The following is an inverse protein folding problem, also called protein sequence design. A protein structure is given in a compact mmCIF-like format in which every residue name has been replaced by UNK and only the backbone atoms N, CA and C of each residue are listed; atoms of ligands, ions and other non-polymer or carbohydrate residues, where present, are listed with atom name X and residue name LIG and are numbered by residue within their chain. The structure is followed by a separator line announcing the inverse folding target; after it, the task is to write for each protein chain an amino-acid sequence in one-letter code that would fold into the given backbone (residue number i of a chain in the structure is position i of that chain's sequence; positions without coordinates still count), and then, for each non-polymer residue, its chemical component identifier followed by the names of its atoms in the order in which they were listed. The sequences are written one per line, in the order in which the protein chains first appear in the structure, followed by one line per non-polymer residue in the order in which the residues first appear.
data_IF_196917376084
#
_entry.id   IF_196917376084
#
_cell.length_a   1.000
_cell.length_b   1.000
_cell.length_c   1.000
_cell.angle_alpha   90.00
_cell.angle_beta   90.00
_cell.angle_gamma   90.00
#
_symmetry.space_group_name_H-M   'P 1'
#
loop_
_entity.id
_entity.type
_entity.pdbx_description
1 polymer ?
#
# COMPACT_ATOMS: atom_id res chain seq x y z
N UNK A 1 -7.93 19.21 -4.16
CA UNK A 1 -8.12 17.09 -4.12
C UNK A 1 -9.15 16.27 -4.59
N UNK A 2 -9.96 16.82 -3.37
CA UNK A 2 -11.35 16.06 -3.38
C UNK A 2 -10.72 14.21 -3.44
N UNK A 3 -10.60 14.47 -2.83
CA UNK A 3 -10.05 12.79 -1.71
C UNK A 3 -10.89 12.93 -0.60
N UNK A 4 -12.05 11.94 -1.21
CA UNK A 4 -13.27 11.52 0.51
C UNK A 4 -11.91 10.26 1.31
N UNK A 5 -11.50 10.55 2.53
CA UNK A 5 -10.97 10.03 3.49
C UNK A 5 -11.83 9.08 4.32
N UNK A 6 -11.38 7.86 4.87
CA UNK A 6 -12.23 6.92 5.43
C UNK A 6 -10.55 6.47 7.03
N UNK A 7 -10.44 7.42 7.87
CA UNK A 7 -9.27 6.88 8.66
C UNK A 7 -9.60 5.05 9.00
N UNK A 8 -8.60 4.43 9.51
CA UNK A 8 -8.62 3.45 10.40
C UNK A 8 -7.65 3.54 11.22
N UNK A 9 -8.62 2.97 12.33
CA UNK A 9 -7.53 2.84 14.00
C UNK A 9 -7.37 1.24 14.02
N UNK A 10 -6.11 1.03 14.84
CA UNK A 10 -5.56 -0.67 15.05
C UNK A 10 -6.87 -1.07 16.39
N UNK A 11 -7.31 -1.79 16.26
CA UNK A 11 -7.56 -2.83 17.26
C UNK A 11 -6.26 -3.55 17.68
N UNK A 12 -6.79 -4.83 18.29
CA UNK A 12 -5.73 -5.39 19.24
C UNK A 12 -4.58 -6.07 18.34
N UNK A 13 -3.81 -6.07 18.82
CA UNK A 13 -2.75 -6.53 17.74
C UNK A 13 -2.70 -8.14 18.03
N UNK A 14 -2.34 -8.93 16.81
CA UNK A 14 -2.59 -10.39 16.93
C UNK A 14 -1.07 -11.13 18.11
N UNK A 15 -1.62 -11.86 18.59
CA UNK A 15 -1.11 -12.74 19.57
C UNK A 15 0.67 -13.03 19.16
N UNK A 16 0.82 -13.38 18.24
CA UNK A 16 1.93 -13.32 17.35
C UNK A 16 3.09 -12.23 16.89
N UNK A 17 2.06 -10.89 16.95
CA UNK A 17 2.54 -9.73 16.67
C UNK A 17 3.47 -9.39 17.97
N UNK A 18 2.78 -9.48 19.19
CA UNK A 18 3.09 -9.23 20.40
C UNK A 18 3.95 -9.88 21.12
N UNK A 19 4.21 -11.07 20.54
CA UNK A 19 5.14 -11.97 21.00
C UNK A 19 6.37 -10.89 20.23
N UNK A 20 6.34 -11.54 19.20
CA UNK A 20 7.37 -10.57 18.21
C UNK A 20 7.94 -9.47 18.80
N UNK A 21 7.07 -8.37 19.34
CA UNK A 21 7.72 -6.98 19.51
C UNK A 21 8.25 -7.11 20.63
N UNK A 22 7.69 -8.15 21.49
CA UNK A 22 8.23 -8.28 23.16
C UNK A 22 10.01 -8.54 22.49
N UNK A 23 9.97 -9.93 22.15
CA UNK A 23 11.57 -10.28 21.46
C UNK A 23 12.58 -9.18 20.73
N UNK A 24 11.66 -8.39 20.34
CA UNK A 24 12.43 -6.97 19.59
C UNK A 24 12.69 -5.95 20.65
N UNK A 25 11.73 -5.96 21.54
CA UNK A 25 12.56 -4.60 22.52
C UNK A 25 13.34 -5.23 23.23
N UNK A 26 12.99 -6.73 23.78
CA UNK A 26 14.15 -7.32 24.67
C UNK A 26 15.95 -7.21 23.58
N UNK A 27 15.60 -7.33 22.90
CA UNK A 27 16.81 -7.82 22.07
C UNK A 27 18.02 -6.27 21.90
N UNK A 28 16.56 -4.99 21.86
CA UNK A 28 17.14 -3.93 21.40
C UNK A 28 17.52 -3.01 22.74
N UNK A 29 17.14 -3.29 23.71
CA UNK A 29 16.72 -2.99 25.19
C UNK A 29 17.09 -3.75 26.59
N UNK A 30 17.69 -4.41 26.61
CA UNK A 30 17.65 -5.51 27.57
C UNK A 30 16.49 -6.56 28.04
N UNK A 31 16.93 -7.32 28.93
CA UNK A 31 15.64 -8.09 29.53
C UNK A 31 14.79 -6.69 30.86
N UNK A 32 13.91 -6.40 30.41
CA UNK A 32 12.82 -5.85 30.89
C UNK A 32 13.16 -5.34 32.65
N UNK A 33 14.02 -5.03 33.13
CA UNK A 33 13.99 -4.88 34.72
C UNK A 33 12.96 -4.11 35.27
N UNK A 34 12.39 -3.42 35.11
CA UNK A 34 11.26 -2.54 35.47
C UNK A 34 10.34 -2.56 35.07
N UNK A 35 9.23 -2.63 36.13
CA UNK A 35 7.81 -3.27 35.55
C UNK A 35 6.99 -2.05 36.32
N UNK A 36 7.89 -1.16 35.74
CA UNK A 36 6.70 -0.03 35.98
C UNK A 36 6.85 1.32 34.57
N UNK A 37 8.06 0.92 33.77
CA UNK A 37 8.16 2.30 32.97
C UNK A 37 7.75 1.75 31.39
N UNK A 38 7.38 0.81 30.96
CA UNK A 38 6.29 0.40 29.73
C UNK A 38 4.66 0.96 29.53
N UNK A 39 4.54 1.27 30.20
CA UNK A 39 3.11 1.36 30.39
C UNK A 39 2.81 2.96 29.87
N UNK A 40 3.87 4.17 30.29
CA UNK A 40 3.38 5.43 29.90
C UNK A 40 3.72 5.82 28.44
N UNK A 41 4.42 4.57 27.59
CA UNK A 41 4.24 5.16 26.15
C UNK A 41 3.09 4.87 25.07
N UNK A 42 2.67 3.62 25.73
CA UNK A 42 1.50 3.23 25.08
C UNK A 42 -0.18 4.04 25.85
N UNK A 43 0.22 4.05 26.53
CA UNK A 43 -1.10 4.77 27.62
C UNK A 43 -0.73 6.25 26.55
N UNK A 44 0.28 6.92 25.94
CA UNK A 44 0.27 8.24 26.14
C UNK A 44 -0.16 7.97 24.26
N UNK A 45 0.49 6.96 23.67
CA UNK A 45 -0.37 6.91 22.05
C UNK A 45 -1.82 6.79 22.13
N UNK A 46 -1.90 5.72 22.66
CA UNK A 46 -4.01 5.39 22.91
C UNK A 46 -4.71 6.94 23.76
N UNK A 47 -3.71 8.01 24.22
CA UNK A 47 -4.71 9.40 24.53
C UNK A 47 -4.67 10.28 23.50
N UNK A 48 -3.58 10.07 22.39
CA UNK A 48 -3.05 10.95 21.24
C UNK A 48 -3.93 10.25 20.33
N UNK A 49 -4.01 9.09 19.98
CA UNK A 49 -5.37 8.74 18.93
C UNK A 49 -7.09 8.75 19.54
N UNK A 50 -6.87 9.37 20.92
CA UNK A 50 -8.45 9.35 21.08
C UNK A 50 -8.66 10.99 20.73
N UNK A 51 -7.48 11.84 20.96
CA UNK A 51 -7.57 13.61 20.53
C UNK A 51 -7.41 13.53 18.85
N UNK A 52 -6.89 12.41 17.99
CA UNK A 52 -7.06 12.45 16.69
C UNK A 52 -8.18 11.88 16.51
N UNK A 53 -8.84 10.67 16.79
CA UNK A 53 -10.60 10.58 16.48
C UNK A 53 -11.32 12.03 17.29
N UNK A 54 -11.54 12.11 18.21
CA UNK A 54 -11.90 13.57 18.56
C UNK A 54 -12.16 14.62 17.19
N UNK A 55 -10.82 14.71 17.02
CA UNK A 55 -10.44 15.97 15.79
C UNK A 55 -10.93 15.76 14.68
N UNK A 56 -10.96 13.85 14.23
CA UNK A 56 -11.75 13.51 12.74
C UNK A 56 -13.23 13.86 12.79
N UNK A 57 -13.89 13.53 14.17
CA UNK A 57 -15.58 13.78 14.28
C UNK A 57 -15.80 15.45 14.21
N UNK A 58 -14.96 16.42 14.82
CA UNK A 58 -14.60 17.51 14.32
C UNK A 58 -14.72 18.32 13.19
N UNK A 59 -14.12 17.60 12.31
CA UNK A 59 -14.34 17.44 10.43
C UNK A 59 -15.21 17.17 9.87
N UNK A 60 -16.12 16.36 10.69
CA UNK A 60 -17.08 15.28 10.07
C UNK A 60 -16.43 14.38 9.12
N UNK A 61 -15.03 13.86 9.45
CA UNK A 61 -14.66 12.58 8.27
C UNK A 61 -14.47 11.70 9.15
N UNK A 62 -15.00 10.46 8.58
CA UNK A 62 -15.53 9.19 8.95
C UNK A 62 -14.16 8.27 9.44
N UNK A 63 -14.33 7.24 10.59
CA UNK A 63 -13.13 6.29 10.69
C UNK A 63 -13.84 5.16 10.85
N UNK A 64 -12.99 4.37 11.53
CA UNK A 64 -13.36 2.72 11.68
C UNK A 64 -11.66 2.16 12.57
N UNK A 65 -12.69 1.18 13.15
CA UNK A 65 -11.94 0.67 14.64
C UNK A 65 -11.92 -0.83 13.62
N UNK A 66 -9.98 -0.91 13.63
CA UNK A 66 -9.76 -2.71 12.89
C UNK A 66 -10.26 -3.63 14.31
N UNK A 67 -10.60 -4.69 13.94
CA UNK A 67 -10.48 -5.67 15.03
C UNK A 67 -8.99 -5.95 15.44
N UNK A 68 -7.58 -6.17 14.48
CA UNK A 68 -6.27 -6.37 14.57
C UNK A 68 -5.98 -5.10 14.00
N UNK A 69 -4.73 -5.66 12.90
CA UNK A 69 -4.37 -4.57 12.47
C UNK A 69 -5.10 -3.48 11.37
N UNK A 70 -4.39 -2.01 11.43
CA UNK A 70 -5.25 -1.18 10.44
C UNK A 70 -5.06 -1.54 9.22
N UNK A 71 -3.97 -2.43 8.85
CA UNK A 71 -3.40 -2.71 7.18
C UNK A 71 -4.38 -3.95 6.61
N UNK A 72 -4.93 -4.92 7.72
CA UNK A 72 -6.23 -5.81 7.62
C UNK A 72 -7.04 -4.84 7.41
N UNK A 73 -7.54 -4.09 8.17
CA UNK A 73 -8.80 -2.98 7.81
C UNK A 73 -8.84 -2.52 6.51
N UNK A 74 -7.88 -2.03 6.32
CA UNK A 74 -8.11 -1.07 4.54
C UNK A 74 -7.95 -1.89 3.89
N UNK A 75 -7.27 -2.79 3.91
CA UNK A 75 -7.24 -3.84 2.80
C UNK A 75 -8.33 -4.33 2.29
N UNK A 76 -9.19 -5.04 3.31
CA UNK A 76 -10.73 -5.26 3.64
C UNK A 76 -11.64 -4.34 2.91
N UNK A 77 -11.58 -3.17 3.21
CA UNK A 77 -12.28 -1.55 2.80
C UNK A 77 -11.94 -1.87 0.92
N UNK A 78 -10.90 -2.17 0.70
CA UNK A 78 -10.33 -2.34 -0.40
C UNK A 78 -10.96 -3.19 -1.33
N UNK A 79 -10.51 -4.02 -1.15
CA UNK A 79 -11.10 -5.70 -1.29
C UNK A 79 -12.40 -5.72 -1.84
N UNK A 80 -13.25 -5.05 -0.74
CA UNK A 80 -15.07 -5.35 -0.52
C UNK A 80 -15.66 -4.13 -1.93
N UNK A 81 -14.69 -2.74 -2.72
CA UNK A 81 -14.78 -2.06 -2.91
C UNK A 81 -15.82 -0.40 -2.15
N UNK A 82 -15.22 -0.71 -0.83
CA UNK A 82 -15.80 0.55 0.21
C UNK A 82 -14.95 1.70 -0.36
N UNK A 83 -13.67 1.27 -0.64
CA UNK A 83 -12.46 2.47 -0.66
C UNK A 83 -12.00 2.33 -2.30
N UNK A 84 -11.41 3.14 -2.57
CA UNK A 84 -10.72 3.10 -4.07
C UNK A 84 -9.40 2.57 -4.54
N UNK A 85 -8.73 2.63 -2.56
CA UNK A 85 -7.18 2.48 -2.69
C UNK A 85 -6.69 3.02 -1.09
N UNK A 86 -6.30 2.00 -0.39
CA UNK A 86 -4.93 2.38 0.42
C UNK A 86 -3.97 3.27 0.66
N UNK A 87 -3.81 4.31 1.42
CA UNK A 87 -3.05 4.76 2.04
C UNK A 87 -1.85 4.75 2.98
N UNK A 88 -0.85 3.53 2.35
CA UNK A 88 0.19 3.62 3.90
C UNK A 88 1.59 3.35 3.17
N UNK A 89 2.27 3.37 4.05
CA UNK A 89 3.74 3.00 3.55
C UNK A 89 4.23 1.52 4.24
N UNK A 90 3.51 0.61 4.67
CA UNK A 90 3.66 -0.76 4.97
C UNK A 90 3.16 -1.54 4.04
N UNK A 91 3.54 -2.50 3.32
CA UNK A 91 3.65 -3.80 2.12
C UNK A 91 2.63 -4.76 2.80
N UNK A 92 2.43 -5.05 3.83
CA UNK A 92 1.48 -6.26 4.85
C UNK A 92 0.57 -6.01 4.22
N UNK A 93 -0.47 -4.55 3.85
CA UNK A 93 -1.69 -4.69 3.50
C UNK A 93 -1.81 -5.09 1.79
N UNK A 94 -0.94 -6.00 1.20
CA UNK A 94 -0.86 -6.76 0.06
C UNK A 94 -0.74 -7.70 0.35
N UNK A 95 -0.72 -8.56 1.29
CA UNK A 95 -0.58 -9.50 2.58
C UNK A 95 -1.93 -9.74 2.42
N UNK A 96 -2.78 -8.85 3.40
CA UNK A 96 -4.37 -8.68 3.77
C UNK A 96 -4.85 -8.89 2.34
N UNK A 97 -4.67 -8.68 1.21
CA UNK A 97 -5.22 -8.66 0.20
C UNK A 97 -5.95 -7.20 -0.30
N UNK A 98 -4.76 -5.80 -0.44
CA UNK A 98 -5.68 -4.63 -0.87
C UNK A 98 -4.86 -4.64 -2.23
N UNK A 99 -6.01 -4.18 -2.98
CA UNK A 99 -5.67 -3.95 -4.66
C UNK A 99 -5.02 -2.81 -4.95
N UNK A 100 -5.09 -1.51 -4.35
CA UNK A 100 -4.50 -0.60 -4.63
C UNK A 100 -3.91 -0.08 -3.46
N UNK A 101 -2.66 0.28 -3.54
CA UNK A 101 -1.61 0.88 -2.45
C UNK A 101 -1.25 2.08 -2.72
N UNK A 102 -1.36 3.68 -2.00
CA UNK A 102 -0.67 4.97 -2.55
C UNK A 102 0.39 4.78 -1.37
N UNK A 103 1.80 5.20 -1.64
CA UNK A 103 2.83 4.65 -1.15
C UNK A 103 4.13 6.18 -0.85
N UNK A 104 4.40 6.95 0.08
CA UNK A 104 5.35 8.06 0.27
C UNK A 104 4.57 9.39 0.14
N UNK A 105 3.30 9.18 0.59
CA UNK A 105 2.59 10.44 0.93
C UNK A 105 3.25 11.58 1.13
N UNK A 106 3.49 12.70 0.74
CA UNK A 106 4.38 13.68 0.89
C UNK A 106 3.62 14.75 0.18
N UNK A 107 3.20 15.60 1.25
CA UNK A 107 2.56 17.01 0.64
C UNK A 107 3.59 18.32 0.57
N UNK A 108 4.99 18.08 -0.35
CA UNK A 108 5.91 19.18 -0.71
C UNK A 108 5.44 19.92 -1.84
N UNK A 109 5.77 21.01 -1.52
CA UNK A 109 4.62 22.32 -2.31
C UNK A 109 5.56 21.98 -3.56
N UNK A 110 6.61 21.30 -4.15
CA UNK A 110 7.13 21.74 -5.40
C UNK A 110 7.09 20.69 -5.96
N UNK A 111 6.69 19.44 -5.45
CA UNK A 111 6.41 17.74 -6.01
C UNK A 111 5.99 17.00 -5.51
N UNK A 112 4.08 16.79 -4.97
CA UNK A 112 3.43 16.16 -4.57
C UNK A 112 3.76 14.88 -5.15
N UNK A 113 4.51 13.73 -4.50
CA UNK A 113 4.92 12.79 -4.93
C UNK A 113 4.01 11.35 -4.27
N UNK A 114 3.14 10.69 -5.11
CA UNK A 114 2.56 9.54 -4.32
C UNK A 114 3.07 8.45 -5.41
N UNK A 115 3.39 7.55 -4.83
CA UNK A 115 3.59 6.24 -5.50
C UNK A 115 2.47 5.36 -5.44
N UNK A 116 1.46 4.77 -6.93
CA UNK A 116 0.49 4.03 -6.93
C UNK A 116 0.84 2.55 -7.07
N UNK A 117 0.92 1.66 -6.27
CA UNK A 117 1.09 0.10 -6.80
C UNK A 117 -0.26 -0.73 -7.04
N UNK A 118 -0.35 -1.61 -7.49
CA UNK A 118 -1.69 -2.08 -7.70
C UNK A 118 -1.56 -3.42 -7.59
N UNK A 119 -2.25 -4.41 -7.74
CA UNK A 119 -2.35 -6.03 -7.53
C UNK A 119 -2.40 -6.81 -9.08
N UNK A 120 -2.68 -6.17 -9.39
CA UNK A 120 -3.02 -6.44 -11.30
C UNK A 120 -1.32 -6.17 -12.09
N UNK A 121 -0.97 -4.63 -11.84
CA UNK A 121 1.04 -4.40 -12.18
C UNK A 121 1.54 -5.28 -11.42
N UNK A 122 1.59 -6.16 -10.20
CA UNK A 122 2.43 -6.56 -9.23
C UNK A 122 2.29 -8.18 -9.96
N UNK A 123 1.09 -8.84 -10.46
CA UNK A 123 1.10 -9.94 -10.89
C UNK A 123 1.31 -10.42 -12.55
N UNK A 124 1.32 -9.03 -12.89
CA UNK A 124 1.61 -8.69 -14.44
C UNK A 124 2.95 -9.19 -14.94
N UNK A 125 3.46 -8.33 -13.83
CA UNK A 125 5.04 -7.56 -14.04
C UNK A 125 6.28 -8.76 -13.02
N UNK A 126 5.79 -9.32 -12.20
CA UNK A 126 6.60 -9.80 -11.55
C UNK A 126 6.14 -11.56 -11.38
N UNK A 127 4.66 -11.83 -12.02
CA UNK A 127 4.50 -13.02 -11.37
C UNK A 127 3.35 -13.49 -10.22
N UNK A 128 3.72 -12.80 -9.43
CA UNK A 128 3.26 -12.64 -8.14
C UNK A 128 1.48 -12.32 -7.99
N UNK A 129 0.85 -13.40 -7.31
CA UNK A 129 -0.46 -12.90 -6.62
C UNK A 129 0.02 -13.12 -5.02
N UNK A 130 -1.88 -13.17 -4.72
CA UNK A 130 -1.50 -12.40 -3.11
C UNK A 130 -0.77 -13.30 -2.36
N UNK A 131 -0.55 -14.93 -2.57
CA UNK A 131 -0.55 -15.99 -2.34
C UNK A 131 0.65 -16.55 -2.25
N UNK A 132 1.61 -15.75 -3.55
CA UNK A 132 2.84 -15.75 -3.82
C UNK A 132 3.34 -14.74 -2.63
N UNK A 133 3.11 -13.32 -2.76
CA UNK A 133 3.26 -11.89 -1.49
C UNK A 133 3.27 -12.92 -0.25
N UNK A 134 2.32 -13.53 0.24
CA UNK A 134 2.66 -14.17 1.54
C UNK A 134 3.36 -15.36 1.95
N UNK A 135 3.61 -16.15 0.73
CA UNK A 135 4.86 -16.87 1.07
C UNK A 135 5.81 -16.30 0.23
N UNK A 136 6.58 -15.16 -0.07
CA UNK A 136 7.29 -14.24 -0.09
C UNK A 136 7.66 -13.67 1.01
N UNK A 137 6.89 -13.30 1.73
CA UNK A 137 6.77 -12.82 3.51
C UNK A 137 7.17 -13.92 4.38
N UNK A 138 6.55 -15.39 4.15
CA UNK A 138 7.25 -16.75 4.72
C UNK A 138 8.74 -16.50 4.54
N UNK A 139 9.07 -16.60 3.63
CA UNK A 139 10.49 -16.72 3.03
C UNK A 139 11.01 -15.63 3.97
N UNK A 140 11.13 -14.34 3.09
CA UNK A 140 12.31 -13.31 3.95
C UNK A 140 12.11 -12.78 5.18
N UNK A 141 10.94 -13.20 5.81
CA UNK A 141 10.43 -12.41 7.22
C UNK A 141 9.45 -11.34 6.92
N UNK A 142 8.79 -11.49 7.98
CA UNK A 142 7.51 -10.39 7.63
C UNK A 142 7.61 -9.90 9.75
N UNK A 143 6.65 -8.75 9.90
CA UNK A 143 6.25 -8.35 11.63
C UNK A 143 5.93 -9.12 12.18
N UNK A 144 5.09 -10.30 11.94
CA UNK A 144 5.09 -11.78 12.32
C UNK A 144 5.99 -12.83 12.80
N UNK A 145 7.08 -12.88 11.55
CA UNK A 145 8.33 -13.86 11.47
C UNK A 145 9.21 -13.08 10.98
N UNK A 146 10.30 -12.57 12.30
CA UNK A 146 11.01 -11.75 11.71
C UNK A 146 12.16 -12.29 10.83
N UNK A 147 12.60 -13.73 11.21
CA UNK A 147 13.59 -14.21 11.04
C UNK A 147 13.58 -14.78 9.47
N UNK A 148 11.87 -15.25 9.31
CA UNK A 148 12.23 -15.99 7.95
C UNK A 148 12.60 -17.12 7.76
N UNK A 149 12.74 -17.56 6.58
CA UNK A 149 13.96 -18.98 6.73
C UNK A 149 15.18 -18.36 6.13
N UNK A 150 15.81 -18.91 7.71
CA UNK A 150 17.59 -18.33 7.70
C UNK A 150 17.97 -18.49 6.25
N UNK A 151 18.72 -17.15 5.64
CA UNK A 151 19.80 -17.27 4.55
C UNK A 151 18.92 -17.45 3.04
N UNK A 152 17.60 -17.07 3.13
CA UNK A 152 16.95 -16.92 2.07
C UNK A 152 16.62 -15.44 2.02
N UNK A 153 17.14 -15.16 0.52
CA UNK A 153 17.47 -13.83 0.12
C UNK A 153 16.18 -13.11 -1.10
N UNK A 154 15.75 -12.25 -1.19
CA UNK A 154 15.18 -11.71 -1.93
C UNK A 154 15.13 -12.44 -3.26
N UNK A 155 16.33 -12.31 -4.12
CA UNK A 155 16.85 -12.75 -5.23
C UNK A 155 16.52 -14.39 -5.30
N UNK A 156 16.73 -14.81 -3.81
CA UNK A 156 16.66 -16.51 -4.60
C UNK A 156 15.56 -16.72 -4.36
N UNK A 157 14.12 -16.13 -3.74
CA UNK A 157 12.92 -15.91 -3.18
C UNK A 157 12.65 -15.82 -4.59
N UNK A 158 12.42 -14.47 -5.44
CA UNK A 158 12.30 -14.33 -6.85
C UNK A 158 13.00 -15.61 -8.05
N UNK A 159 13.71 -15.91 -7.63
CA UNK A 159 14.07 -16.80 -9.14
C UNK A 159 13.37 -18.21 -8.69
N UNK A 160 13.10 -18.31 -7.41
CA UNK A 160 11.81 -19.58 -6.76
C UNK A 160 10.75 -19.29 -7.86
N UNK A 161 9.94 -18.14 -7.75
CA UNK A 161 9.11 -17.70 -8.00
C UNK A 161 8.53 -18.00 -9.26
N UNK A 162 10.04 -17.41 -10.45
CA UNK A 162 10.13 -17.04 -11.47
C UNK A 162 10.34 -18.79 -12.20
N UNK A 163 10.65 -19.89 -11.17
CA UNK A 163 10.48 -21.20 -11.12
C UNK A 163 9.67 -22.28 -11.09
N UNK A 164 8.64 -21.21 -10.52
CA UNK A 164 7.20 -22.37 -10.11
C UNK A 164 6.00 -22.60 -11.29
N UNK A 165 5.97 -21.44 -12.82
CA UNK A 165 5.64 -21.78 -13.86
C UNK A 165 3.93 -21.72 -13.90
N UNK A 166 3.71 -20.98 -12.31
CA UNK A 166 2.11 -20.39 -13.02
C UNK A 166 1.87 -21.28 -10.87
N UNK A 167 2.74 -21.87 -10.43
CA UNK A 167 2.31 -22.18 -9.23
C UNK A 167 2.66 -21.29 -8.28
N UNK A 168 2.15 -20.95 -7.51
CA UNK A 168 1.86 -19.94 -6.00
C UNK A 168 3.21 -20.67 -4.78
N UNK A 169 3.60 -19.70 -3.75
CA UNK A 169 4.54 -20.20 -3.32
C UNK A 169 4.06 -21.21 -2.06
N UNK A 170 2.67 -20.97 -1.74
CA UNK A 170 1.91 -21.81 -0.26
C UNK A 170 1.58 -23.11 -0.87
N UNK A 171 1.39 -23.15 -2.23
CA UNK A 171 0.80 -24.63 -3.04
C UNK A 171 2.41 -25.22 -3.06
N UNK A 172 3.40 -24.89 -3.05
CA UNK A 172 4.95 -25.16 -3.40
C UNK A 172 5.06 -26.04 -1.67
N UNK A 173 4.83 -24.81 -0.70
CA UNK A 173 5.16 -25.10 0.81
C UNK A 173 4.44 -26.53 1.08
N UNK A 174 3.10 -26.31 0.54
CA UNK A 174 2.42 -27.31 1.35
C UNK A 174 3.04 -29.06 0.56
N UNK A 175 3.76 -29.18 -0.71
CA UNK A 175 4.51 -29.54 -1.12
C UNK A 175 5.52 -30.41 -0.63
N UNK A 176 6.19 -29.76 -0.77
CA UNK A 176 7.39 -29.65 0.34
C UNK A 176 7.30 -30.48 1.88
N UNK A 177 5.70 -30.26 2.40
CA UNK A 177 5.74 -30.47 3.43
C UNK A 177 5.42 -32.16 3.68
N UNK A 178 5.01 -32.38 2.57
CA UNK A 178 4.19 -33.75 2.37
C UNK A 178 5.78 -34.64 1.70
N UNK A 179 6.97 -33.80 1.28
CA UNK A 179 7.81 -34.54 0.83
C UNK A 179 8.61 -34.63 2.08
N UNK A 180 8.84 -33.92 3.04
CA UNK A 180 9.19 -34.09 4.10
C UNK A 180 9.28 -35.61 5.07
N UNK A 181 7.58 -35.71 5.02
CA UNK A 181 7.49 -36.34 5.48
C UNK A 181 7.54 -37.99 5.07
N UNK A 182 8.12 -38.10 3.94
CA UNK A 182 8.48 -38.97 3.48
C UNK A 182 9.62 -39.53 3.05
N UNK A 183 10.65 -38.74 2.77
CA UNK A 183 11.77 -38.32 2.17
C UNK A 183 13.12 -39.39 2.88
N UNK A 184 12.84 -40.43 3.02
CA UNK A 184 13.94 -41.73 3.63
C UNK A 184 14.54 -42.11 2.54
N UNK A 185 14.27 -41.75 1.13
CA UNK A 185 14.96 -42.60 -0.15
C UNK A 185 16.30 -42.12 -0.75
N UNK A 186 17.47 -42.84 -0.17
CA UNK A 186 18.63 -42.25 -0.87
C UNK A 186 18.71 -41.26 -2.28
N UNK A 187 19.52 -40.26 -2.65
CA UNK A 187 19.43 -39.84 -3.78
C UNK A 187 20.05 -40.91 -4.70
N UNK A 188 19.88 -41.46 -6.23
CA UNK A 188 19.72 -41.64 -7.01
C UNK A 188 21.31 -41.69 -7.58
N UNK A 189 22.72 -41.61 -7.47
CA UNK A 189 23.84 -41.54 -7.41
C UNK A 189 24.04 -42.23 -8.98
N UNK A 190 24.29 -41.42 -9.73
CA UNK A 190 24.63 -41.66 -11.52
C UNK A 190 26.02 -41.17 -11.72
N UNK A 191 26.82 -42.43 -11.92
CA UNK A 191 28.14 -41.87 -11.87
C UNK A 191 28.67 -41.11 -13.59
N UNK A 192 29.83 -40.43 -12.98
CA UNK A 192 29.72 -39.19 -14.00
C UNK A 192 30.60 -40.11 -15.31
N UNK A 193 29.93 -39.59 -16.28
CA UNK A 193 30.48 -40.31 -17.46
C UNK A 193 31.99 -39.42 -18.43
N UNK A 194 32.68 -40.31 -18.71
CA UNK A 194 33.83 -39.83 -19.71
C UNK A 194 33.56 -39.28 -20.43
N UNK A 195 34.02 -38.25 -21.00
CA UNK A 195 33.71 -37.50 -22.38
C UNK A 195 34.78 -37.58 -23.07
N UNK A 196 34.63 -37.58 -24.57
CA UNK A 196 36.09 -37.37 -25.49
C UNK A 196 36.30 -36.07 -25.74
N UNK A 197 37.98 -35.86 -26.11
CA UNK A 197 38.29 -34.54 -25.82
C UNK A 197 38.04 -33.51 -27.35
N UNK A 198 37.79 -34.34 -28.23
CA UNK A 198 37.65 -33.88 -29.68
C UNK A 198 35.89 -33.45 -29.89
N UNK A 199 35.05 -34.72 -29.64
CA UNK A 199 33.62 -34.19 -30.43
C UNK A 199 32.59 -34.21 -28.76
N UNK A 200 33.41 -34.46 -27.85
CA UNK A 200 32.21 -33.96 -26.40
C UNK A 200 31.39 -34.94 -26.27
N UNK A 201 31.29 -36.30 -27.08
CA UNK A 201 30.24 -37.21 -27.00
C UNK A 201 31.05 -38.13 -25.64
N UNK A 202 30.05 -39.02 -25.43
CA UNK A 202 30.06 -40.41 -24.17
C UNK A 202 30.98 -40.74 -24.38
N UNK A 203 32.33 -41.59 -23.64
CA UNK A 203 33.08 -42.28 -24.27
C UNK A 203 34.54 -41.54 -24.13
N UNK A 204 36.19 -42.18 -24.42
CA UNK A 204 37.03 -41.32 -23.98
C UNK A 204 37.69 -41.42 -25.46
N UNK A 205 38.49 -40.17 -25.86
CA UNK A 205 39.57 -40.29 -27.14
C UNK A 205 39.65 -41.36 -27.86
N UNK A 206 40.06 -42.41 -26.88
CA UNK A 206 41.38 -43.53 -26.84
C UNK A 206 39.91 -44.53 -27.32
N UNK A 207 39.14 -44.60 -26.79
CA UNK A 207 37.90 -45.46 -27.85
C UNK A 207 37.03 -45.35 -28.92
N UNK A 208 37.15 -43.97 -29.13
CA UNK A 208 36.70 -43.83 -30.23
C UNK A 208 37.39 -43.71 -31.34
N UNK A 209 38.43 -43.45 -31.04
CA UNK A 209 40.11 -43.70 -31.91
C UNK A 209 40.21 -45.40 -32.42
N UNK A 210 39.49 -45.74 -31.74
CA UNK A 210 39.35 -47.49 -31.69
C UNK A 210 38.22 -48.40 -32.53
N UNK A 211 37.12 -47.14 -32.48
CA UNK A 211 36.12 -47.88 -32.57
C UNK A 211 35.05 -47.28 -33.07
N UNK A 212 35.24 -45.86 -33.26
CA UNK A 212 34.51 -44.74 -33.74
C UNK A 212 33.46 -44.33 -32.83
N UNK A 213 33.20 -43.15 -33.35
CA UNK A 213 31.49 -42.25 -32.13
C UNK A 213 30.12 -42.88 -33.44
N UNK A 214 29.63 -43.24 -32.18
CA UNK A 214 28.05 -43.12 -32.78
C UNK A 214 27.04 -42.36 -33.25
N UNK A 215 27.44 -41.12 -32.48
CA UNK A 215 27.12 -39.38 -32.19
C UNK A 215 27.55 -39.08 -33.24
N UNK A 216 28.68 -39.09 -33.40
CA UNK A 216 29.15 -38.32 -34.91
C UNK A 216 29.64 -38.99 -36.28
N UNK A 217 29.03 -40.61 -35.95
CA UNK A 217 28.77 -41.23 -37.39
C UNK A 217 29.65 -41.23 -37.98
N UNK A 218 31.20 -41.56 -37.06
CA UNK A 218 32.87 -41.62 -37.35
C UNK A 218 33.12 -42.93 -37.33
N UNK A 219 33.57 -43.60 -38.11
CA UNK A 219 34.22 -45.29 -37.80
C UNK A 219 35.98 -44.99 -37.65
N UNK A 220 36.31 -43.73 -37.57
CA UNK A 220 37.47 -43.35 -36.77
C UNK A 220 37.72 -42.20 -36.52
N UNK A 221 38.42 -41.84 -35.78
CA UNK A 221 38.09 -40.29 -35.37
C UNK A 221 37.44 -39.59 -35.32
N UNK A 222 37.21 -38.82 -34.47
CA UNK A 222 36.16 -37.61 -33.87
C UNK A 222 36.12 -36.32 -34.69
N UNK A 223 35.42 -35.78 -35.47
CA UNK A 223 34.98 -34.66 -35.80
C UNK A 223 34.95 -33.60 -34.50
N UNK A 224 35.27 -31.87 -34.61
CA UNK A 224 35.36 -31.17 -33.79
C UNK A 224 33.87 -30.92 -33.61
N UNK A 225 32.63 -30.97 -32.15
CA UNK A 225 31.41 -30.50 -32.66
C UNK A 225 31.21 -28.88 -32.02
N UNK A 226 29.94 -28.50 -33.11
CA UNK A 226 29.68 -27.10 -32.43
C UNK A 226 29.60 -26.72 -31.04
N UNK A 227 29.73 -25.47 -30.45
CA UNK A 227 29.68 -25.34 -28.77
C UNK A 227 28.14 -24.97 -28.63
N UNK A 228 27.38 -25.20 -29.18
CA UNK A 228 25.72 -25.68 -28.99
C UNK A 228 25.30 -26.88 -28.61
N UNK A 229 26.52 -27.94 -29.17
CA UNK A 229 25.76 -29.25 -28.54
C UNK A 229 25.47 -29.73 -26.84
N UNK A 230 24.16 -30.18 -26.67
CA UNK A 230 23.75 -30.54 -25.42
C UNK A 230 23.78 -32.36 -25.35
N UNK A 231 25.11 -32.69 -24.38
CA UNK A 231 24.99 -33.96 -24.45
C UNK A 231 24.10 -34.56 -23.61
N UNK A 232 23.16 -35.86 -24.35
CA UNK A 232 22.31 -36.33 -24.15
C UNK A 232 22.19 -37.58 -22.84
N UNK A 233 23.59 -37.48 -22.35
CA UNK A 233 24.28 -38.79 -21.38
C UNK A 233 22.84 -38.48 -20.26
N UNK A 234 22.57 -39.52 -19.10
CA UNK A 234 22.08 -39.45 -18.10
C UNK A 234 22.71 -38.46 -16.65
N UNK A 235 23.58 -38.43 -16.87
CA UNK A 235 24.42 -37.76 -16.14
C UNK A 235 24.49 -35.94 -16.26
N UNK A 236 24.54 -35.98 -17.59
CA UNK A 236 24.13 -34.38 -17.93
C UNK A 236 22.61 -33.95 -18.24
N UNK A 237 22.12 -34.86 -18.30
CA UNK A 237 20.22 -34.36 -18.00
C UNK A 237 20.40 -34.25 -16.63
N UNK A 238 20.63 -35.60 -15.90
CA UNK A 238 20.28 -35.29 -14.16
C UNK A 238 20.92 -34.01 -13.74
N UNK A 239 22.20 -33.73 -14.34
CA UNK A 239 23.02 -32.57 -13.47
C UNK A 239 22.13 -31.64 -14.51
N UNK A 240 21.45 -31.19 -15.60
CA UNK A 240 20.70 -30.32 -15.50
C UNK A 240 19.52 -29.65 -15.15
N UNK A 241 19.03 -31.31 -14.87
CA UNK A 241 17.83 -31.50 -13.92
C UNK A 241 17.73 -30.68 -12.14
N UNK A 242 18.81 -31.07 -11.78
CA UNK A 242 19.58 -30.58 -10.39
C UNK A 242 19.64 -28.98 -10.46
N UNK A 243 20.45 -28.72 -11.32
CA UNK A 243 20.70 -27.24 -11.68
C UNK A 243 19.21 -26.04 -11.63
N UNK A 244 18.65 -26.72 -12.43
CA UNK A 244 17.37 -26.19 -12.89
C UNK A 244 16.94 -26.05 -10.93
N UNK A 245 17.07 -27.08 -10.85
CA UNK A 245 15.96 -27.12 -9.09
C UNK A 245 17.02 -26.58 -7.78
N UNK A 246 18.30 -26.43 -8.31
CA UNK A 246 19.13 -25.70 -7.18
C UNK A 246 18.86 -24.93 -6.34
N UNK A 247 18.31 -24.02 -6.53
CA UNK A 247 18.04 -22.82 -6.01
C UNK A 247 16.39 -23.47 -5.11
N UNK A 248 15.25 -23.75 -5.58
CA UNK A 248 14.55 -24.74 -5.01
C UNK A 248 15.11 -25.29 -3.74
N UNK A 249 15.44 -26.71 -3.93
CA UNK A 249 16.26 -27.52 -3.23
C UNK A 249 17.02 -26.95 -2.03
N UNK A 250 18.06 -25.94 -2.21
CA UNK A 250 18.46 -25.16 -1.50
C UNK A 250 17.49 -24.33 -0.44
N UNK A 251 16.72 -23.58 -1.06
CA UNK A 251 16.02 -23.37 -0.09
C UNK A 251 14.71 -24.25 1.05
N UNK A 252 14.30 -25.14 -0.06
CA UNK A 252 13.46 -25.68 0.54
C UNK A 252 14.89 -26.85 1.85
N UNK A 253 15.70 -27.62 1.70
CA UNK A 253 16.77 -27.50 2.59
C UNK A 253 16.54 -26.95 4.07
N UNK A 254 16.80 -25.06 3.77
CA UNK A 254 16.77 -24.50 4.71
C UNK A 254 15.26 -24.18 5.26
N UNK A 255 14.34 -24.50 4.72
CA UNK A 255 13.03 -24.81 5.28
C UNK A 255 12.69 -26.10 6.39
N UNK A 256 12.72 -27.00 5.63
CA UNK A 256 13.08 -28.19 6.54
C UNK A 256 14.07 -28.26 7.72
N UNK A 257 14.79 -27.28 7.53
CA UNK A 257 15.77 -27.16 9.28
C UNK A 257 14.78 -25.81 10.46
N UNK A 258 13.77 -25.60 9.69
CA UNK A 258 13.08 -24.67 10.75
C UNK A 258 11.74 -25.29 11.28
N UNK A 259 11.84 -25.67 12.32
CA UNK A 259 10.63 -25.48 12.96
C UNK A 259 9.28 -25.15 12.77
N UNK A 260 8.44 -25.68 12.41
CA UNK A 260 7.12 -25.33 12.30
C UNK A 260 6.82 -25.08 11.19
N UNK A 261 7.88 -24.84 9.66
CA UNK A 261 7.97 -24.60 8.48
C UNK A 261 6.33 -25.49 7.89
N UNK A 262 5.35 -24.47 7.50
CA UNK A 262 5.49 -23.30 6.94
C UNK A 262 5.01 -22.02 7.96
N UNK A 263 5.35 -22.54 8.97
CA UNK A 263 4.56 -21.60 9.52
C UNK A 263 3.25 -20.99 9.20
N UNK A 264 1.73 -22.19 9.43
CA UNK A 264 0.71 -22.07 9.40
C UNK A 264 -0.19 -21.26 9.99
N UNK A 265 0.70 -20.73 11.72
CA UNK A 265 -0.31 -19.34 11.88
C UNK A 265 -0.02 -18.10 11.45
N UNK A 266 1.31 -18.05 10.67
CA UNK A 266 1.30 -16.77 9.94
C UNK A 266 0.38 -17.03 8.85
N UNK A 267 0.74 -17.77 7.87
CA UNK A 267 -0.44 -18.07 6.66
C UNK A 267 -1.83 -17.74 7.07
N UNK A 268 -2.32 -18.20 8.11
CA UNK A 268 -3.62 -18.05 8.17
C UNK A 268 -3.67 -16.19 9.00
N UNK A 269 -3.06 -15.97 9.65
CA UNK A 269 -2.97 -14.51 9.66
C UNK A 269 -3.74 -13.85 8.87
N UNK A 270 -2.55 -13.63 7.45
CA UNK A 270 -2.51 -13.36 6.80
C UNK A 270 -4.04 -13.41 5.59
N UNK A 271 -4.66 -14.81 5.64
CA UNK A 271 -5.69 -15.23 4.58
C UNK A 271 -6.75 -14.71 5.28
N UNK A 272 -7.28 -14.87 6.97
CA UNK A 272 -8.32 -15.16 7.69
C UNK A 272 -8.80 -13.89 7.84
N UNK A 273 -9.92 -13.14 7.18
CA UNK A 273 -9.73 -11.81 7.08
C UNK A 273 -10.97 -12.00 8.96
N UNK A 274 -10.37 -11.32 9.65
CA UNK A 274 -11.35 -11.01 11.01
C UNK A 274 -12.14 -9.62 11.34
N UNK A 275 -11.70 -9.20 10.20
CA UNK A 275 -12.74 -7.34 10.37
C UNK A 275 -14.30 -7.90 9.65
N UNK A 276 -15.28 -7.22 10.48
CA UNK A 276 -16.56 -7.23 9.82
C UNK A 276 -17.03 -6.39 9.13
N UNK A 277 -18.27 -6.22 8.56
CA UNK A 277 -18.90 -5.49 7.59
C UNK A 277 -18.97 -4.27 8.42
N UNK A 278 -18.60 -3.29 8.39
CA UNK A 278 -18.44 -2.03 8.95
C UNK A 278 -19.48 -0.62 8.27
N UNK A 279 -20.30 -0.65 8.16
CA UNK A 279 -21.34 0.89 7.79
C UNK A 279 -20.62 1.96 7.96
N UNK A 280 -19.60 2.21 7.14
CA UNK A 280 -19.07 3.32 6.88
C UNK A 280 -19.88 4.41 7.21
N UNK A 281 -19.50 5.65 8.13
CA UNK A 281 -20.37 6.48 7.88
C UNK A 281 -20.28 7.53 6.87
N UNK A 282 -21.14 8.08 6.22
CA UNK A 282 -20.78 9.25 5.75
C UNK A 282 -19.89 10.64 5.87
N UNK A 283 -19.34 11.33 5.13
CA UNK A 283 -18.49 12.45 5.46
C UNK A 283 -19.71 13.30 6.07
N UNK A 284 -19.28 13.96 7.27
CA UNK A 284 -20.44 14.71 7.89
C UNK A 284 -19.76 16.12 7.53
N UNK A 285 -20.83 17.49 7.71
CA UNK A 285 -19.97 18.98 7.78
C UNK A 285 -19.12 19.12 8.90
N UNK A 286 -18.52 19.71 8.65
CA UNK A 286 -17.61 19.82 9.77
C UNK A 286 -18.13 20.83 11.01
N UNK A 287 -17.66 20.92 12.34
CA UNK A 287 -18.48 21.42 12.90
C UNK A 287 -17.72 22.97 13.72
N UNK A 288 -17.84 23.91 13.47
CA UNK A 288 -17.01 24.71 13.59
C UNK A 288 -16.65 25.19 15.00
N UNK A 289 -18.10 24.71 15.41
CA UNK A 289 -17.40 25.47 17.22
C UNK A 289 -16.88 24.54 17.95
N UNK A 290 -17.28 23.21 17.58
CA UNK A 290 -16.39 21.88 18.52
C UNK A 290 -15.51 21.48 17.85
N UNK A 291 -14.76 22.43 16.82
CA UNK A 291 -13.57 22.13 15.75
C UNK A 291 -12.77 23.45 16.53
N UNK A 292 -13.36 25.08 17.03
CA UNK A 292 -12.92 25.60 17.65
C UNK A 292 -12.34 25.39 19.39
N UNK A 293 -13.19 25.07 20.03
CA UNK A 293 -12.65 24.46 21.46
C UNK A 293 -11.60 23.39 20.94
N UNK A 294 -12.00 22.28 20.72
CA UNK A 294 -10.40 21.48 20.62
C UNK A 294 -9.38 22.03 19.73
N UNK A 295 -9.18 23.01 18.89
CA UNK A 295 -7.60 23.60 18.40
C UNK A 295 -7.53 24.62 19.64
N UNK A 296 -8.31 24.86 20.16
CA UNK A 296 -7.68 25.70 21.25
C UNK A 296 -7.47 24.95 22.26
N UNK A 297 -8.09 24.12 22.94
CA UNK A 297 -7.46 23.47 24.39
C UNK A 297 -6.25 22.61 23.72
N UNK A 298 -6.84 22.01 22.54
CA UNK A 298 -5.26 21.13 21.99
C UNK A 298 -4.31 21.40 21.10
N UNK A 299 -4.59 22.24 20.50
CA UNK A 299 -3.46 22.80 19.59
C UNK A 299 -2.92 24.20 19.92
N UNK A 300 -3.30 25.19 20.95
CA UNK A 300 -3.28 26.38 21.40
C UNK A 300 -3.63 27.69 20.29
N UNK A 301 -4.77 26.99 19.20
CA UNK A 301 -4.84 28.21 18.16
C UNK A 301 -5.90 29.29 18.77
N UNK A 302 -5.80 30.24 18.42
CA UNK A 302 -6.79 31.44 18.46
C UNK A 302 -8.17 30.91 17.85
N UNK A 303 -9.08 31.39 18.38
CA UNK A 303 -10.56 31.03 17.22
C UNK A 303 -10.40 31.25 16.19
N UNK A 304 -10.32 32.35 15.78
CA UNK A 304 -10.36 32.98 14.32
C UNK A 304 -9.37 32.18 13.67
N UNK A 305 -8.14 32.15 14.07
CA UNK A 305 -7.53 30.87 12.94
C UNK A 305 -8.07 29.92 12.82
N UNK A 306 -8.65 28.81 14.06
CA UNK A 306 -9.31 28.16 13.54
C UNK A 306 -10.39 28.00 13.02
N UNK A 307 -11.16 29.21 13.07
CA UNK A 307 -12.19 29.53 12.08
C UNK A 307 -11.75 29.54 10.43
N UNK A 308 -10.94 30.53 10.01
CA UNK A 308 -10.09 30.51 8.93
C UNK A 308 -9.56 29.84 8.50
N UNK A 309 -8.90 28.36 9.09
CA UNK A 309 -8.79 27.26 8.37
C UNK A 309 -9.85 26.08 7.94
N UNK A 310 -10.97 26.01 8.89
CA UNK A 310 -12.02 25.19 8.97
C UNK A 310 -13.04 25.64 7.81
N UNK A 311 -12.64 27.21 7.31
CA UNK A 311 -14.04 27.61 6.38
C UNK A 311 -13.68 27.08 5.14
N UNK A 312 -12.50 27.11 4.55
CA UNK A 312 -12.37 26.29 3.06
C UNK A 312 -12.48 24.84 3.40
N UNK A 313 -12.91 24.20 4.51
CA UNK A 313 -13.13 22.94 4.52
C UNK A 313 -14.79 23.12 4.37
N UNK A 314 -15.66 24.10 5.35
CA UNK A 314 -17.15 24.12 5.21
C UNK A 314 -17.45 24.70 3.68
N UNK A 315 -17.16 25.41 3.14
CA UNK A 315 -17.03 25.83 1.69
C UNK A 315 -17.09 24.44 0.63
N UNK A 316 -16.21 23.90 0.91
CA UNK A 316 -15.88 22.86 -0.25
C UNK A 316 -17.22 21.75 0.27
N UNK A 317 -17.09 21.30 1.60
CA UNK A 317 -18.36 20.48 1.69
C UNK A 317 -20.06 20.74 1.42
N UNK A 318 -20.75 22.45 1.56
CA UNK A 318 -21.53 22.76 1.14
C UNK A 318 -22.06 22.56 -0.22
N UNK A 319 -20.93 23.20 -1.39
CA UNK A 319 -20.81 23.29 -2.37
C UNK A 319 -20.92 21.70 -2.89
N UNK A 320 -20.49 20.37 -2.77
CA UNK A 320 -20.85 19.67 -2.99
C UNK A 320 -22.06 18.78 -2.77
N UNK A 321 -22.20 19.29 -1.78
CA UNK A 321 -24.02 18.84 -1.20
C UNK A 321 -24.86 19.50 -2.34
N UNK A 322 -24.21 21.29 -2.55
CA UNK A 322 -25.32 21.47 -3.27
C UNK A 322 -25.44 20.67 -4.70
N UNK A 323 -23.80 20.75 -5.30
CA UNK A 323 -24.06 20.09 -6.52
C UNK A 323 -24.93 18.89 -6.93
N UNK A 324 -24.79 17.83 -5.51
CA UNK A 324 -25.49 16.78 -5.68
C UNK A 324 -26.99 16.91 -5.37
N UNK A 325 -27.58 18.12 -5.31
CA UNK A 325 -28.89 18.40 -5.18
C UNK A 325 -29.36 18.90 -3.98
N UNK A 326 -28.44 18.72 -2.69
CA UNK A 326 -28.88 18.81 -1.56
C UNK A 326 -28.69 20.36 -0.94
N UNK A 327 -29.91 20.97 -0.55
CA UNK A 327 -29.64 22.44 -0.10
C UNK A 327 -30.33 22.17 1.03
N UNK A 328 -29.88 23.20 1.94
CA UNK A 328 -30.37 23.31 3.55
C UNK A 328 -29.55 24.36 3.67
N UNK A 329 -30.71 25.64 5.15
CA UNK A 329 -30.42 26.58 5.56
C UNK A 329 -29.32 26.86 6.09
N UNK A 330 -28.77 25.81 6.80
CA UNK A 330 -27.68 26.07 7.41
C UNK A 330 -26.31 25.84 6.39
N UNK A 331 -26.35 25.59 5.11
CA UNK A 331 -25.52 25.87 4.21
C UNK A 331 -24.98 27.38 4.32
N UNK A 332 -23.63 27.20 3.89
CA UNK A 332 -22.69 28.89 3.39
C UNK A 332 -23.66 29.47 2.23
N UNK A 333 -23.73 31.10 2.57
CA UNK A 333 -24.50 31.65 1.50
C UNK A 333 -23.78 32.27 1.22
N UNK A 334 -23.02 32.30 -0.45
CA UNK A 334 -22.24 33.36 -1.30
C UNK A 334 -23.05 34.49 -1.34
N UNK A 335 -22.41 35.89 -1.09
CA UNK A 335 -23.18 37.15 -1.25
C UNK A 335 -22.82 37.77 -2.67
N UNK A 336 -21.22 37.54 -3.22
CA UNK A 336 -21.02 37.67 -4.67
C UNK A 336 -19.97 37.19 -4.96
N UNK A 337 -19.32 36.76 -6.36
CA UNK A 337 -18.05 36.81 -6.68
C UNK A 337 -17.45 38.02 -6.69
N UNK A 338 -16.27 38.00 -6.26
CA UNK A 338 -15.07 39.35 -6.08
C UNK A 338 -14.70 39.82 -7.97
N UNK A 339 -14.03 38.78 -8.22
CA UNK A 339 -13.02 38.35 -9.18
C UNK A 339 -12.80 36.75 -9.58
N UNK A 340 -11.72 36.95 -10.81
CA UNK A 340 -11.78 35.64 -11.23
C UNK A 340 -10.22 35.67 -10.76
N UNK A 341 -10.01 33.97 -10.42
CA UNK A 341 -8.51 33.71 -10.30
C UNK A 341 -7.84 32.58 -10.70
N UNK A 342 -6.70 32.35 -10.64
CA UNK A 342 -6.43 31.10 -11.22
C UNK A 342 -5.09 30.48 -10.06
N UNK A 343 -5.29 29.79 -9.39
CA UNK A 343 -4.80 28.73 -8.58
C UNK A 343 -4.09 27.14 -9.28
N UNK A 344 -2.83 27.12 -9.06
CA UNK A 344 -2.01 26.04 -9.78
C UNK A 344 -2.60 25.62 -10.88
N UNK A 345 -3.08 26.53 -12.06
CA UNK A 345 -3.24 26.37 -13.03
C UNK A 345 -4.44 26.57 -13.27
N UNK A 346 -5.08 26.00 -12.22
CA UNK A 346 -6.92 26.08 -11.98
C UNK A 346 -7.92 27.36 -12.01
N UNK A 347 -8.83 27.66 -12.78
CA UNK A 347 -9.85 28.30 -12.83
C UNK A 347 -10.34 28.55 -11.66
N UNK A 348 -10.72 29.59 -11.34
CA UNK A 348 -11.26 29.71 -9.46
C UNK A 348 -11.96 31.45 -9.35
N UNK A 349 -13.09 31.48 -8.39
CA UNK A 349 -13.47 32.40 -7.86
C UNK A 349 -12.68 33.02 -7.03
N UNK A 350 -12.88 34.17 -6.75
CA UNK A 350 -12.56 34.75 -4.78
C UNK A 350 -14.12 35.04 -4.92
N UNK A 351 -14.58 35.02 -3.80
CA UNK A 351 -16.08 34.81 -3.37
C UNK A 351 -16.11 35.30 -1.64
N UNK A 352 -16.89 36.48 -1.52
CA UNK A 352 -17.62 37.00 -0.44
C UNK A 352 -18.78 35.72 0.23
N UNK A 353 -18.42 35.58 1.72
CA UNK A 353 -19.07 34.73 2.19
C UNK A 353 -20.11 35.66 2.99
N UNK A 354 -21.19 35.12 3.80
CA UNK A 354 -21.43 34.77 4.60
C UNK A 354 -21.45 34.43 6.20
N UNK A 355 -21.05 35.44 6.88
CA UNK A 355 -20.44 34.45 8.23
C UNK A 355 -20.89 33.81 8.44
N UNK A 356 -20.58 32.28 8.94
CA UNK A 356 -21.20 31.15 9.20
C UNK A 356 -21.46 31.81 10.70
N UNK A 357 -22.60 30.61 11.41
CA UNK A 357 -22.79 30.76 13.00
C UNK A 357 -21.48 30.32 13.92
N UNK A 358 -21.26 31.02 14.61
CA UNK A 358 -20.02 30.53 15.60
C UNK A 358 -18.34 31.08 15.29
N UNK A 359 -18.57 32.31 13.70
CA UNK A 359 -17.45 32.33 13.28
C UNK A 359 -16.88 33.84 13.90
N UNK A 360 -15.67 33.46 14.07
CA UNK A 360 -14.86 35.00 15.25
C UNK A 360 -14.10 35.02 14.20
N UNK A 361 -13.92 36.56 14.65
CA UNK A 361 -12.96 37.80 13.54
C UNK A 361 -11.82 38.25 14.96
N UNK A 362 -10.68 38.48 14.15
CA UNK A 362 -9.12 39.31 14.80
C UNK A 362 -9.81 40.13 15.67
N UNK A 363 -9.45 39.86 17.07
CA UNK A 363 -9.45 40.65 17.83
C UNK A 363 -8.71 42.55 17.53
N UNK A 364 -7.64 42.06 16.98
CA UNK A 364 -6.91 43.68 16.27
C UNK A 364 -7.91 44.23 14.83
N UNK A 365 -8.69 43.28 13.96
CA UNK A 365 -9.14 43.77 12.96
C UNK A 365 -10.94 44.69 13.19
N UNK A 366 -11.20 45.34 11.93
CA UNK A 366 -12.82 45.39 12.58
C UNK A 366 -13.66 44.42 11.95
N UNK A 367 -14.49 44.57 12.61
CA UNK A 367 -15.45 43.44 12.61
C UNK A 367 -15.92 43.20 10.78
N UNK A 368 -15.44 42.26 10.24
CA UNK A 368 -16.05 42.38 8.49
C UNK A 368 -17.14 41.78 8.13
N UNK A 369 -18.32 42.38 7.75
CA UNK A 369 -19.45 41.35 7.68
C UNK A 369 -19.84 40.05 6.65
N UNK A 370 -18.21 39.96 6.13
CA UNK A 370 -17.94 38.52 5.16
C UNK A 370 -17.17 38.04 5.57
N UNK A 371 -16.45 37.19 4.83
CA UNK A 371 -15.04 36.25 5.25
C UNK A 371 -15.22 35.67 3.47
N UNK A 372 -13.44 35.74 3.12
CA UNK A 372 -13.21 35.38 1.47
C UNK A 372 -12.73 34.20 1.36
N UNK A 373 -13.07 33.16 0.25
CA UNK A 373 -12.05 31.93 -0.15
C UNK A 373 -12.18 32.01 -1.30
N UNK A 374 -11.16 31.08 -1.88
CA UNK A 374 -10.97 30.75 -3.49
C UNK A 374 -11.57 29.58 -3.94
N UNK A 375 -12.50 29.66 -4.69
CA UNK A 375 -13.12 28.12 -5.12
C UNK A 375 -13.03 27.91 -6.30
N UNK A 376 -13.05 26.59 -6.76
CA UNK A 376 -12.71 26.08 -8.24
C UNK A 376 -14.33 26.61 -8.52
N UNK A 377 -13.83 27.07 -10.04
CA UNK A 377 -14.64 27.38 -10.70
C UNK A 377 -16.19 26.72 -10.98
N UNK A 378 -15.99 25.35 -11.71
CA UNK A 378 -16.36 24.26 -11.69
C UNK A 378 -17.36 24.11 -11.16
N UNK A 379 -16.87 23.94 -9.81
CA UNK A 379 -17.29 23.35 -8.32
C UNK A 379 -18.37 24.58 -7.82
N UNK A 380 -17.93 25.68 -7.86
CA UNK A 380 -18.72 26.92 -7.72
C UNK A 380 -20.02 26.88 -8.25
N UNK A 381 -19.45 26.68 -9.83
CA UNK A 381 -21.15 26.80 -10.77
C UNK A 381 -22.03 25.92 -10.80
N UNK A 382 -21.56 25.30 -10.57
CA UNK A 382 -22.30 23.53 -10.12
C UNK A 382 -23.52 23.85 -8.54
N UNK A 383 -22.64 24.35 -7.64
CA UNK A 383 -23.40 24.95 -6.43
C UNK A 383 -24.33 26.03 -6.25
N UNK A 384 -23.88 27.21 -6.86
CA UNK A 384 -24.56 28.49 -6.70
C UNK A 384 -24.74 29.03 -8.37
N UNK A 385 -25.58 28.37 -9.19
CA UNK A 385 -25.41 29.08 -10.80
C UNK A 385 -26.29 30.38 -11.06
N UNK A 386 -26.99 30.84 -9.90
CA UNK A 386 -27.94 31.84 -9.80
C UNK A 386 -26.09 33.18 -9.25
N UNK A 387 -25.66 32.89 -8.42
CA UNK A 387 -24.35 34.09 -8.40
C UNK A 387 -23.26 34.21 -9.23
N UNK A 388 -23.29 33.00 -10.13
CA UNK A 388 -22.17 33.09 -11.24
C UNK A 388 -22.86 33.82 -12.35
N UNK A 389 -24.57 33.78 -12.58
CA UNK A 389 -25.06 33.96 -13.63
C UNK A 389 -25.16 35.87 -13.38
N UNK A 390 -25.62 36.26 -12.63
CA UNK A 390 -25.76 37.60 -11.82
C UNK A 390 -23.97 38.33 -12.04
N UNK A 391 -23.29 37.65 -11.68
CA UNK A 391 -21.22 37.89 -11.91
C UNK A 391 -21.50 37.87 -13.27
N UNK A 392 -21.79 37.38 -14.21
CA UNK A 392 -21.79 37.51 -15.92
C UNK A 392 -22.12 38.49 -16.44
N UNK A 393 -23.40 38.73 -15.69
CA UNK A 393 -24.54 40.00 -16.33
C UNK A 393 -23.44 41.13 -15.98
N UNK A 394 -22.48 41.42 -14.27
CA UNK A 394 -22.17 42.48 -14.32
C UNK A 394 -21.06 42.56 -14.78
N UNK A 395 -20.30 41.53 -15.57
CA UNK A 395 -19.25 41.75 -16.17
C UNK A 395 -19.37 41.97 -17.80
N UNK A 396 -20.40 41.99 -18.25
CA UNK A 396 -20.38 41.78 -19.14
C UNK A 396 -21.37 43.31 -19.97
N UNK A 397 -22.08 43.62 -18.27
CA UNK A 397 -22.06 45.25 -18.31
C UNK A 397 -20.66 46.52 -18.21
N UNK A 398 -19.92 45.83 -17.68
CA UNK A 398 -18.70 46.44 -17.41
C UNK A 398 -17.90 46.68 -18.90
N UNK A 399 -18.12 45.78 -19.80
CA UNK A 399 -17.54 44.89 -20.99
C UNK A 399 -17.98 46.30 -21.72
N UNK A 400 -19.14 45.93 -22.07
CA UNK A 400 -20.34 47.45 -22.68
C UNK A 400 -19.43 48.94 -22.47
N UNK A 401 -19.81 48.87 -21.31
CA UNK A 401 -19.48 50.68 -20.36
C UNK A 401 -17.89 50.66 -21.24
N UNK A 402 -17.31 50.06 -21.04
CA UNK A 402 -15.52 50.23 -21.19
C UNK A 402 -15.46 50.05 -23.08
N UNK A 403 -16.64 49.83 -24.00
CA UNK A 403 -16.45 49.51 -25.26
C UNK A 403 -17.12 51.50 -25.83
N UNK A 404 -18.42 51.68 -25.32
CA UNK A 404 -18.80 52.85 -25.25
C UNK A 404 -17.78 53.73 -25.09
N UNK A 405 -17.11 53.77 -23.98
CA UNK A 405 -16.02 55.30 -23.71
C UNK A 405 -14.86 54.83 -24.45
N UNK A 406 -14.49 54.00 -25.27
CA UNK A 406 -13.47 53.66 -25.82
C UNK A 406 -13.76 54.70 -27.82
#
# INVERSE_FOLDING_TARGET
MGIKLVFVTEGEAPKLKADTMSKRNEMRYGPSKKVGASRTGRSLFKAILKECLELLECLGVPWVQAAGEAEAMCAYLNAKGHVDGCITNDGDVFLYGAQTVYRNFAMNAKDPLLDCYTMSSIKEKLGCDRESLIGLAVLLGCDYLPKGVPGVGKEQALKLIESLRGQNLLQRFEQWKEQFQYDTNPPLVVKRVIHCSECHHPGSYKEHERSGCKLCESTRYCKPNDSKYCCPCEWHQLERVKQASAVEDNIRKKANSCEGFPFSEVIQEFLVNKNKLIKIKECQRPNLLSFQIFASEKMEWTKNYACKKLLALLTRYDMIQRKSGYIDSKQLQAIRIVKTRVKNGIPCFEIEWQKPEHYVDAEDEPAELFVVTVEDESLFQAAYPDVVALYQVEKSEVLKKKQKSK
#
